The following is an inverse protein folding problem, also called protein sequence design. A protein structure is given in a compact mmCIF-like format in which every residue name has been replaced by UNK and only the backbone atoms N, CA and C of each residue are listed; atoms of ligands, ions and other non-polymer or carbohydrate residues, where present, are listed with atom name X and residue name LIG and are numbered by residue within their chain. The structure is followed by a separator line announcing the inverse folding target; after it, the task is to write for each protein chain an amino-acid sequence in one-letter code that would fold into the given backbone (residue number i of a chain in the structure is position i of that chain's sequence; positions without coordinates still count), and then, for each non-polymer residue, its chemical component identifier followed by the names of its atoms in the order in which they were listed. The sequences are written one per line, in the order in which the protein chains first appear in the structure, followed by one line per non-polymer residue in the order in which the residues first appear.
data_IF_612095859308
#
_entry.id   IF_612095859308
#
_cell.length_a   1.000
_cell.length_b   1.000
_cell.length_c   1.000
_cell.angle_alpha   90.00
_cell.angle_beta   90.00
_cell.angle_gamma   90.00
#
_symmetry.space_group_name_H-M   'P 1'
#
loop_
_entity.id
_entity.type
_entity.pdbx_description
1 polymer ?
#
# COMPACT_ATOMS: atom_id res chain seq x y z
N UNK A 1 -5.22 -7.01 4.04
CA UNK A 1 -3.59 -6.60 4.12
C UNK A 1 -3.64 -5.14 3.97
N UNK A 2 -2.59 -4.26 4.56
CA UNK A 2 -2.56 -2.81 4.71
C UNK A 2 -1.31 -2.90 4.49
N UNK A 3 -1.03 -1.46 3.00
CA UNK A 3 0.26 -1.20 2.59
C UNK A 3 0.40 -0.13 2.30
N UNK A 4 1.17 0.87 2.34
CA UNK A 4 1.49 2.36 2.00
C UNK A 4 1.75 2.12 0.29
N UNK A 5 0.94 2.46 -0.49
CA UNK A 5 1.03 2.69 -1.71
C UNK A 5 2.04 3.88 -2.85
N UNK A 6 2.77 4.21 -3.11
CA UNK A 6 3.56 5.04 -4.07
C UNK A 6 4.72 5.09 -4.11
N UNK A 7 5.37 6.78 -4.99
CA UNK A 7 6.71 6.31 -4.72
C UNK A 7 7.86 6.22 -3.54
N UNK A 8 8.96 6.15 -3.51
CA UNK A 8 9.49 5.75 -2.52
C UNK A 8 10.32 6.92 -1.89
N UNK A 9 10.21 7.46 -0.62
CA UNK A 9 10.55 8.76 0.24
C UNK A 9 9.73 9.48 -0.52
N UNK A 10 8.44 9.61 -0.53
CA UNK A 10 7.65 10.70 -0.86
C UNK A 10 5.97 10.35 -0.12
N UNK A 11 5.08 11.16 0.02
CA UNK A 11 3.87 11.48 0.45
C UNK A 11 3.44 10.12 -0.52
N UNK A 12 3.06 8.84 0.28
CA UNK A 12 2.02 7.68 -0.13
C UNK A 12 0.45 7.32 0.56
N UNK A 13 -0.11 6.59 -0.07
CA UNK A 13 -1.35 6.57 0.45
C UNK A 13 -1.93 4.98 0.52
N UNK A 14 -1.86 5.31 2.18
CA UNK A 14 -2.23 3.82 2.83
C UNK A 14 -3.87 3.37 2.41
N UNK A 15 -3.62 2.09 1.49
CA UNK A 15 -3.70 0.89 0.95
C UNK A 15 -4.43 -0.07 2.18
N UNK A 16 -6.05 -0.20 2.11
CA UNK A 16 -6.37 -1.61 3.18
C UNK A 16 -7.17 -2.07 1.37
N UNK A 17 -6.39 -3.57 1.68
CA UNK A 17 -6.97 -4.48 0.51
C UNK A 17 -7.38 -5.82 1.78
N UNK A 18 -9.21 -6.11 0.70
CA UNK A 18 -10.01 -6.75 1.84
C UNK A 18 -10.57 -7.71 0.85
N UNK A 19 -10.01 -9.27 1.01
CA UNK A 19 -10.78 -10.32 0.84
C UNK A 19 -12.18 -10.63 1.21
N UNK A 20 -13.27 -10.53 -0.04
CA UNK A 20 -14.24 -10.42 0.29
C UNK A 20 -15.31 -11.64 -0.17
N UNK A 21 -14.51 -12.52 -0.86
CA UNK A 21 -14.98 -13.56 -1.71
C UNK A 21 -13.07 -14.17 -1.74
N UNK A 22 -13.71 -15.55 -2.58
CA UNK A 22 -12.30 -16.15 -3.35
C UNK A 22 -11.70 -16.00 -4.15
N UNK A 23 -11.97 -15.19 -5.14
CA UNK A 23 -11.76 -14.50 -6.08
C UNK A 23 -11.86 -13.36 -6.59
N UNK A 24 -12.41 -12.77 -5.36
CA UNK A 24 -12.88 -10.95 -5.14
C UNK A 24 -12.00 -10.75 -3.96
N UNK A 25 -11.41 -9.32 -4.35
CA UNK A 25 -11.16 -8.14 -3.00
C UNK A 25 -11.14 -6.84 -3.78
N UNK A 26 -11.85 -5.95 -1.99
CA UNK A 26 -11.23 -4.83 -2.33
C UNK A 26 -10.62 -3.98 -2.05
N UNK A 27 -10.76 -2.58 -2.81
CA UNK A 27 -9.26 -1.71 -2.02
C UNK A 27 -9.91 -0.56 -1.18
N UNK A 28 -9.27 0.26 -0.75
CA UNK A 28 -9.74 1.21 0.00
C UNK A 28 -8.83 2.48 0.37
N UNK A 29 -8.70 3.39 -0.01
CA UNK A 29 -8.06 4.46 0.05
C UNK A 29 -8.16 4.87 1.91
N UNK A 30 -7.01 5.20 2.57
CA UNK A 30 -7.32 5.29 4.06
C UNK A 30 -6.68 6.50 4.65
N UNK A 31 -5.43 6.53 4.44
CA UNK A 31 -5.16 8.09 4.72
C UNK A 31 -3.64 8.31 3.78
N UNK A 32 -3.16 9.38 3.96
CA UNK A 32 -1.91 9.86 3.15
C UNK A 32 -0.97 9.44 4.51
N UNK A 33 0.34 8.65 4.10
CA UNK A 33 2.01 8.47 4.84
C UNK A 33 2.52 8.65 4.57
N UNK A 34 3.93 8.61 5.22
CA UNK A 34 5.68 8.60 4.57
C UNK A 34 5.80 7.13 5.43
N UNK A 35 6.64 6.09 4.67
CA UNK A 35 6.78 5.08 4.83
C UNK A 35 8.61 5.30 3.84
N UNK A 36 9.23 4.26 4.37
CA UNK A 36 10.52 3.82 3.71
C UNK A 36 10.23 2.45 2.80
N UNK A 37 11.01 2.77 1.57
CA UNK A 37 10.43 2.08 0.17
C UNK A 37 10.53 0.38 0.57
N UNK A 38 9.05 -0.61 0.10
CA UNK A 38 9.17 -1.54 0.44
C UNK A 38 9.89 -2.19 -0.86
N UNK A 39 11.18 -2.04 -1.41
CA UNK A 39 11.99 -2.52 -2.71
C UNK A 39 13.18 -3.12 -2.03
N UNK A 40 14.04 -3.84 -3.20
CA UNK A 40 15.35 -4.60 -2.84
C UNK A 40 16.14 -2.99 -2.99
N UNK A 41 17.08 -2.91 -2.17
CA UNK A 41 18.17 -2.22 -2.41
C UNK A 41 18.91 -2.72 -3.52
N UNK A 42 19.03 -1.47 -4.29
CA UNK A 42 19.91 -1.23 -5.58
C UNK A 42 21.36 -1.53 -5.47
N UNK A 43 21.58 -2.07 -4.73
CA UNK A 43 23.25 -1.99 -4.39
C UNK A 43 23.82 -3.07 -3.94
#
# INVERSE_FOLDING_TARGET
LVMPVGPGYTTQQLTVVEKIAPDKTTTRAVALVRFVPFTRSQH
#
